data_IF_557324497427
#
_entry.id   IF_557324497427
#
_cell.length_a   1.000
_cell.length_b   1.000
_cell.length_c   1.000
_cell.angle_alpha   90.00
_cell.angle_beta   90.00
_cell.angle_gamma   90.00
#
_symmetry.space_group_name_H-M   'P 1'
#
loop_
_entity.id
_entity.type
_entity.pdbx_description
1 polymer ?
#
# COMPACT_ATOMS: atom_id res chain seq x y z
N UNK A 1 -1.78 -25.55 9.11
CA UNK A 1 -1.88 -24.85 7.82
C UNK A 1 -0.77 -23.32 7.98
N UNK A 2 0.56 -23.66 6.47
CA UNK A 2 1.47 -22.61 6.87
C UNK A 2 0.88 -21.59 6.18
N UNK A 3 0.96 -20.44 6.67
CA UNK A 3 0.35 -18.94 6.81
C UNK A 3 1.40 -18.68 5.24
N UNK A 4 2.46 -19.28 4.97
CA UNK A 4 3.24 -19.24 3.67
C UNK A 4 2.72 -19.48 2.21
N UNK A 5 2.17 -20.25 2.69
CA UNK A 5 0.87 -21.27 0.85
C UNK A 5 0.24 -19.99 1.14
N UNK A 6 -1.02 -19.29 1.69
CA UNK A 6 -1.91 -18.43 1.38
C UNK A 6 -1.04 -17.12 1.39
N UNK A 7 0.52 -16.69 1.39
CA UNK A 7 0.80 -15.44 0.79
C UNK A 7 1.56 -15.37 -0.20
N UNK A 8 1.84 -16.40 -0.92
CA UNK A 8 2.91 -16.70 -1.62
C UNK A 8 1.79 -16.61 -3.42
N UNK A 9 0.69 -16.95 -3.53
CA UNK A 9 -0.26 -16.79 -4.37
C UNK A 9 0.04 -15.52 -4.75
N UNK A 10 -0.68 -14.52 -3.24
CA UNK A 10 -1.08 -12.96 -3.17
C UNK A 10 0.41 -12.30 -3.73
N UNK A 11 0.96 -12.50 -3.16
CA UNK A 11 2.58 -11.79 -3.45
C UNK A 11 2.61 -11.95 -4.93
N UNK A 12 2.78 -13.03 -5.82
CA UNK A 12 2.93 -13.55 -6.93
C UNK A 12 1.97 -12.87 -7.61
N UNK A 13 0.71 -12.90 -7.21
CA UNK A 13 -0.35 -11.84 -8.35
C UNK A 13 -0.12 -10.50 -8.25
N UNK A 14 0.37 -9.73 -6.88
CA UNK A 14 0.60 -8.45 -7.13
C UNK A 14 2.06 -8.47 -7.84
N UNK A 15 3.50 -9.40 -8.01
CA UNK A 15 4.20 -9.52 -8.57
C UNK A 15 4.34 -9.17 -10.26
N UNK A 16 2.92 -9.94 -11.24
CA UNK A 16 2.90 -10.40 -12.28
C UNK A 16 1.52 -9.80 -12.67
N UNK A 17 1.85 -9.62 -14.15
CA UNK A 17 0.74 -9.20 -15.19
C UNK A 17 -0.47 -7.85 -14.74
N UNK A 18 -2.00 -8.51 -14.86
CA UNK A 18 -2.98 -6.77 -14.08
C UNK A 18 -2.60 -6.66 -12.44
N UNK A 19 -2.33 -7.85 -11.91
CA UNK A 19 -2.21 -7.72 -10.39
C UNK A 19 -1.17 -6.48 -10.20
N UNK A 20 -0.15 -6.41 -10.59
CA UNK A 20 1.12 -5.28 -10.57
C UNK A 20 0.89 -4.14 -10.74
N UNK A 21 -0.50 -3.98 -12.14
CA UNK A 21 -1.26 -2.67 -12.89
C UNK A 21 -2.03 -2.20 -12.15
N UNK A 22 -2.79 -3.03 -11.24
CA UNK A 22 -3.65 -2.92 -10.47
C UNK A 22 -2.71 -2.22 -8.70
N UNK A 23 -1.59 -2.76 -8.52
CA UNK A 23 -1.16 -2.35 -7.06
C UNK A 23 -0.05 -0.85 -7.35
N UNK A 24 -0.22 -0.72 -9.00
CA UNK A 24 0.45 0.49 -9.64
C UNK A 24 -0.84 1.63 -9.38
N UNK A 25 -1.61 1.89 -9.45
CA UNK A 25 -2.84 2.46 -10.47
C UNK A 25 -3.17 2.72 -8.61
N UNK A 26 -3.68 1.79 -7.61
CA UNK A 26 -4.01 1.78 -6.09
C UNK A 26 -2.35 2.52 -5.45
N UNK A 27 -1.15 2.67 -5.67
CA UNK A 27 -0.51 3.36 -5.21
C UNK A 27 0.01 4.67 -5.29
N UNK A 28 -0.65 5.03 -6.79
CA UNK A 28 -0.34 6.63 -7.25
C UNK A 28 -1.31 7.60 -6.42
N UNK A 29 -2.79 6.56 -6.52
CA UNK A 29 -4.34 7.12 -6.02
C UNK A 29 -3.96 7.45 -4.57
N UNK A 30 -3.08 6.30 -3.64
CA UNK A 30 -2.71 6.77 -2.58
C UNK A 30 -1.88 8.01 -2.07
N UNK A 31 -0.78 8.31 -3.24
CA UNK A 31 -0.08 9.10 -3.02
C UNK A 31 -0.79 10.44 -3.33
N UNK A 32 -1.04 10.14 -4.10
CA UNK A 32 -1.95 11.76 -4.53
C UNK A 32 -3.10 11.91 -3.40
N UNK A 33 -3.54 11.18 -2.88
CA UNK A 33 -5.18 11.58 -1.92
C UNK A 33 -3.95 11.95 -0.35
N UNK A 34 -2.97 11.10 -0.16
CA UNK A 34 -2.29 10.89 1.27
C UNK A 34 -0.33 11.89 0.64
N UNK A 35 -0.50 12.61 0.09
CA UNK A 35 1.20 12.74 -0.37
C UNK A 35 1.54 13.21 0.96
N UNK A 36 3.51 12.60 1.02
CA UNK A 36 3.88 12.88 1.70
C UNK A 36 4.30 14.13 2.66
N UNK A 37 4.13 14.89 2.07
CA UNK A 37 4.22 16.89 2.28
C UNK A 37 2.99 17.04 3.07
N UNK A 38 1.70 16.23 3.54
CA UNK A 38 0.66 16.61 3.99
C UNK A 38 0.64 16.75 5.36
N UNK A 39 -0.26 18.15 5.93
CA UNK A 39 0.29 18.44 7.49
C UNK A 39 -0.18 16.85 8.31
N UNK A 40 -0.96 15.97 7.75
CA UNK A 40 -1.08 15.20 8.79
C UNK A 40 -0.44 13.81 8.63
N UNK A 41 1.22 14.05 7.97
CA UNK A 41 2.22 13.45 7.79
C UNK A 41 3.40 13.73 8.93
N UNK A 42 3.23 15.12 9.25
CA UNK A 42 4.47 15.22 10.59
C UNK A 42 3.39 14.64 12.09
N UNK A 43 4.77 14.75 12.58
CA UNK A 43 4.27 14.50 14.66
C UNK A 43 3.17 15.20 14.67
N UNK A 44 1.85 14.78 15.03
CA UNK A 44 1.02 15.57 15.81
C UNK A 44 0.97 15.60 17.57
N UNK A 45 1.34 16.65 17.78
CA UNK A 45 1.17 16.63 19.05
C UNK A 45 -0.33 16.26 19.45
N UNK A 46 -0.47 15.31 20.46
CA UNK A 46 -1.37 15.02 21.05
C UNK A 46 -1.69 16.32 21.69
N UNK A 47 -3.26 16.58 22.87
CA UNK A 47 -2.93 17.35 23.87
C UNK A 47 -3.24 16.43 24.67
N UNK A 48 -3.05 16.86 26.00
CA UNK A 48 -2.32 16.74 26.85
C UNK A 48 -3.59 16.53 28.03
#
# INVERSE_FOLDING_TARGET
MDLGSLVEPLTAFFSEGIGKAIMDVLSVIYQVLFPANAPAATPQELPR
#
